data_IF_122552901475
#
_entry.id   IF_122552901475
#
_cell.length_a   1.000
_cell.length_b   1.000
_cell.length_c   1.000
_cell.angle_alpha   90.00
_cell.angle_beta   90.00
_cell.angle_gamma   90.00
#
_symmetry.space_group_name_H-M   'P 1'
#
loop_
_entity.id
_entity.type
_entity.pdbx_description
1 polymer ?
#
# COMPACT_ATOMS: atom_id res chain seq x y z
N UNK A 1 24.26 -37.70 82.33
CA UNK A 1 23.61 -38.77 81.29
C UNK A 1 22.68 -37.85 79.97
N UNK A 2 23.17 -37.03 78.95
CA UNK A 2 23.01 -37.93 77.48
C UNK A 2 21.69 -38.46 77.43
N UNK A 3 20.95 -37.63 76.59
CA UNK A 3 20.92 -37.73 75.07
C UNK A 3 20.29 -36.83 74.16
N UNK A 4 20.29 -35.88 73.12
CA UNK A 4 21.10 -35.58 71.88
C UNK A 4 20.41 -35.21 70.70
N UNK A 5 21.24 -34.60 70.13
CA UNK A 5 21.26 -33.89 68.42
C UNK A 5 19.17 -33.77 68.12
N UNK A 6 19.19 -33.09 67.19
CA UNK A 6 20.42 -32.26 65.97
C UNK A 6 20.08 -30.84 65.34
N UNK A 7 21.31 -30.81 64.69
CA UNK A 7 21.34 -28.85 64.69
C UNK A 7 20.96 -29.66 62.57
N UNK A 8 20.42 -27.97 62.05
CA UNK A 8 20.59 -28.04 60.37
C UNK A 8 20.45 -26.71 60.20
N UNK A 9 21.01 -25.82 59.05
CA UNK A 9 21.32 -24.49 59.29
C UNK A 9 20.46 -23.40 59.12
N UNK A 10 20.88 -22.23 58.72
CA UNK A 10 19.53 -21.33 58.18
C UNK A 10 19.95 -20.73 56.57
N UNK A 11 19.36 -21.70 55.89
CA UNK A 11 19.16 -21.16 54.10
C UNK A 11 19.20 -20.18 54.02
N UNK A 12 20.39 -19.12 53.23
CA UNK A 12 20.51 -18.32 52.86
C UNK A 12 19.67 -18.06 51.45
N UNK A 13 18.39 -18.17 51.02
CA UNK A 13 17.69 -17.43 49.94
C UNK A 13 18.95 -16.37 49.13
N UNK A 14 19.82 -16.57 48.34
CA UNK A 14 20.08 -15.20 47.76
C UNK A 14 19.29 -15.07 46.75
N UNK A 15 18.43 -13.93 46.78
CA UNK A 15 17.29 -13.29 45.80
C UNK A 15 18.53 -12.16 45.11
N UNK A 16 18.47 -12.86 44.07
CA UNK A 16 19.13 -12.51 42.53
C UNK A 16 17.96 -11.25 42.70
N UNK A 17 18.60 -9.80 42.48
CA UNK A 17 18.08 -9.15 41.90
C UNK A 17 17.67 -8.95 40.88
N UNK A 18 16.35 -8.89 40.65
CA UNK A 18 16.15 -8.54 39.07
C UNK A 18 16.11 -7.48 38.51
N UNK A 19 16.57 -7.39 37.59
CA UNK A 19 17.16 -5.74 37.01
C UNK A 19 16.24 -4.85 36.48
N UNK A 20 15.79 -4.34 37.84
CA UNK A 20 14.94 -3.22 37.51
C UNK A 20 15.02 -1.66 36.43
N UNK A 21 16.25 -2.23 36.06
CA UNK A 21 17.12 -0.64 35.31
C UNK A 21 16.85 -1.49 33.49
N UNK A 22 16.12 -2.51 33.40
CA UNK A 22 16.35 -2.50 32.09
C UNK A 22 14.90 -2.29 31.27
N UNK A 23 13.64 -2.87 32.35
CA UNK A 23 12.48 -2.57 32.14
C UNK A 23 12.16 -0.84 32.30
N UNK A 24 12.73 0.31 33.16
CA UNK A 24 12.68 1.61 33.12
C UNK A 24 12.93 1.62 31.78
N UNK A 25 14.49 1.35 31.25
CA UNK A 25 14.75 2.17 29.38
C UNK A 25 14.05 1.90 28.56
N UNK A 26 12.94 1.17 28.44
CA UNK A 26 12.50 0.77 27.44
C UNK A 26 11.08 2.02 27.13
N UNK A 27 10.48 1.87 28.36
CA UNK A 27 9.22 2.63 28.46
C UNK A 27 9.59 3.80 28.55
N UNK A 28 11.10 4.62 28.43
CA UNK A 28 11.16 6.14 28.45
C UNK A 28 11.67 6.50 26.95
N UNK A 29 11.95 5.47 25.99
CA UNK A 29 12.66 4.94 24.89
C UNK A 29 11.79 5.75 23.77
N UNK A 30 10.53 5.24 23.94
CA UNK A 30 9.56 5.81 22.69
C UNK A 30 9.08 7.02 22.82
N UNK A 31 8.74 8.18 23.75
CA UNK A 31 8.10 9.17 23.65
C UNK A 31 9.45 10.09 23.13
N UNK A 32 10.69 9.52 23.30
CA UNK A 32 11.72 10.66 23.15
C UNK A 32 11.96 10.19 21.27
N UNK A 33 11.68 8.96 21.46
CA UNK A 33 11.98 8.75 19.56
C UNK A 33 11.07 9.50 19.06
N UNK A 34 9.54 9.60 19.32
CA UNK A 34 8.51 9.84 18.93
C UNK A 34 8.82 11.46 18.75
N UNK A 35 9.26 11.89 19.56
CA UNK A 35 9.57 13.60 19.57
C UNK A 35 10.70 13.80 18.88
N UNK A 36 11.77 13.31 18.59
CA UNK A 36 12.37 13.35 17.92
C UNK A 36 12.34 12.83 16.08
N UNK A 37 11.55 12.32 15.73
CA UNK A 37 10.87 12.49 14.35
C UNK A 37 9.64 13.24 14.11
N UNK A 38 9.29 13.75 15.10
CA UNK A 38 8.43 14.90 14.89
C UNK A 38 9.24 16.25 14.77
N UNK A 39 10.15 16.28 15.57
CA UNK A 39 11.05 17.23 15.43
C UNK A 39 12.10 17.28 13.93
N UNK A 40 11.71 16.40 13.29
CA UNK A 40 12.68 16.08 12.27
C UNK A 40 11.67 16.55 10.89
N UNK A 41 10.37 15.97 11.16
CA UNK A 41 9.33 16.46 10.13
C UNK A 41 9.17 17.73 10.18
N UNK A 42 8.54 18.16 10.89
CA UNK A 42 8.59 20.07 11.49
C UNK A 42 10.12 20.69 10.50
N UNK A 43 10.93 20.44 10.64
CA UNK A 43 12.25 20.35 9.80
C UNK A 43 11.99 21.17 8.60
N UNK A 44 11.65 19.92 8.15
CA UNK A 44 11.46 19.56 6.61
C UNK A 44 9.90 20.35 6.40
N UNK A 45 9.23 20.02 7.11
CA UNK A 45 7.90 21.27 6.83
C UNK A 45 8.47 22.67 6.69
N UNK A 46 9.27 23.11 7.62
CA UNK A 46 9.90 24.63 7.54
C UNK A 46 10.36 24.64 6.26
N UNK A 47 10.88 23.65 5.55
CA UNK A 47 11.30 24.10 4.40
C UNK A 47 10.71 24.57 3.36
N UNK A 48 9.10 24.75 3.51
CA UNK A 48 8.12 24.35 2.53
C UNK A 48 8.08 23.83 1.64
N UNK A 49 8.43 22.34 1.26
CA UNK A 49 8.57 21.78 0.18
C UNK A 49 6.93 21.16 -0.29
N UNK A 50 6.87 20.60 -1.54
CA UNK A 50 5.66 20.14 -1.91
C UNK A 50 5.53 18.67 -1.27
N UNK A 51 4.21 18.18 -1.27
CA UNK A 51 3.54 17.06 -0.45
C UNK A 51 4.62 15.76 -0.59
N UNK A 52 4.67 15.95 -2.30
CA UNK A 52 5.57 14.67 -2.33
C UNK A 52 6.78 14.62 -1.64
N UNK A 53 8.04 15.33 -1.89
CA UNK A 53 8.68 15.62 -1.24
C UNK A 53 8.92 15.33 0.41
N UNK A 54 7.79 16.29 0.79
CA UNK A 54 8.17 16.30 2.35
C UNK A 54 7.56 14.29 2.75
N UNK A 55 6.57 13.95 1.90
CA UNK A 55 5.97 12.81 1.87
C UNK A 55 6.72 11.56 1.82
N UNK A 56 7.61 11.81 0.93
CA UNK A 56 9.52 10.48 0.77
C UNK A 56 10.45 10.84 1.64
N UNK A 57 10.62 11.86 2.35
CA UNK A 57 11.75 11.97 3.06
C UNK A 57 10.84 11.74 4.61
N UNK A 58 10.40 12.16 5.20
CA UNK A 58 9.73 11.61 6.21
C UNK A 58 8.34 10.55 6.53
N UNK A 59 7.74 9.85 5.66
CA UNK A 59 6.48 9.17 5.67
C UNK A 59 7.15 7.93 4.02
N UNK A 60 8.03 7.93 3.53
CA UNK A 60 8.47 7.34 2.11
C UNK A 60 9.02 5.78 3.00
N UNK A 61 9.31 5.05 2.03
CA UNK A 61 10.15 3.64 2.23
C UNK A 61 11.74 3.80 2.66
N UNK A 62 12.42 5.15 2.65
CA UNK A 62 13.85 5.49 2.92
C UNK A 62 13.32 6.61 4.04
N UNK A 63 12.19 7.23 3.92
CA UNK A 63 11.92 8.10 5.34
C UNK A 63 12.41 8.10 6.89
N UNK A 64 12.65 9.24 7.20
CA UNK A 64 12.81 9.53 8.82
C UNK A 64 12.06 8.50 9.33
N UNK A 65 11.09 8.08 9.57
CA UNK A 65 9.76 7.13 9.91
C UNK A 65 10.19 5.67 10.07
N UNK A 66 10.60 5.15 8.58
CA UNK A 66 11.12 4.07 8.61
C UNK A 66 12.05 3.70 8.76
N UNK A 67 13.40 4.45 8.89
CA UNK A 67 14.56 4.74 9.41
C UNK A 67 14.53 4.19 11.00
N UNK A 68 13.99 4.89 11.52
CA UNK A 68 13.98 5.19 13.33
C UNK A 68 13.10 4.03 14.11
N UNK A 69 11.73 3.56 13.14
CA UNK A 69 10.90 2.48 13.41
C UNK A 69 11.23 1.17 12.56
N UNK A 70 12.33 0.25 12.40
CA UNK A 70 12.28 -1.20 11.51
C UNK A 70 11.07 -1.93 11.81
N UNK A 71 10.99 -2.32 12.85
CA UNK A 71 10.09 -3.09 13.24
C UNK A 71 8.40 -2.82 12.80
N UNK A 72 7.90 -3.60 12.59
CA UNK A 72 6.62 -3.25 12.18
C UNK A 72 5.51 -2.97 13.51
N UNK A 73 5.86 -3.49 14.78
CA UNK A 73 5.62 -3.38 16.08
C UNK A 73 5.65 -1.82 16.60
N UNK A 74 7.07 -1.63 16.28
CA UNK A 74 7.09 -0.35 16.84
C UNK A 74 6.63 0.87 15.80
N UNK A 75 6.42 0.81 14.43
CA UNK A 75 5.83 1.59 13.26
C UNK A 75 4.45 1.72 13.84
N UNK A 76 3.86 0.83 14.11
CA UNK A 76 2.30 0.55 14.39
C UNK A 76 2.00 1.02 15.95
N UNK A 77 2.85 0.95 16.76
CA UNK A 77 2.90 1.92 18.28
C UNK A 77 3.07 3.31 17.70
N UNK A 78 3.69 4.01 16.70
CA UNK A 78 4.05 5.08 16.47
C UNK A 78 2.96 5.90 15.70
N UNK A 79 2.26 4.93 14.80
CA UNK A 79 1.08 5.60 13.90
C UNK A 79 0.02 5.59 15.08
N UNK A 80 -0.20 5.52 15.83
CA UNK A 80 -1.46 5.13 16.92
C UNK A 80 -0.73 6.79 18.02
N UNK A 81 0.36 7.59 17.73
CA UNK A 81 0.67 8.55 19.11
C UNK A 81 0.28 9.99 18.31
N UNK A 82 0.00 11.03 19.17
CA UNK A 82 -0.44 12.44 18.75
C UNK A 82 0.73 12.85 17.92
N UNK A 83 1.97 12.53 17.53
CA UNK A 83 3.22 12.93 16.88
C UNK A 83 2.84 12.71 15.72
N UNK A 84 2.34 11.19 15.79
CA UNK A 84 2.41 10.52 13.89
C UNK A 84 1.26 11.29 13.51
N UNK A 85 -0.42 12.15 14.30
CA UNK A 85 -1.44 12.62 13.76
C UNK A 85 -1.10 14.09 13.68
N UNK A 86 0.28 14.73 14.22
CA UNK A 86 0.71 16.34 14.20
C UNK A 86 1.63 15.72 12.68
N UNK A 87 2.55 14.79 12.33
CA UNK A 87 2.77 14.57 10.64
C UNK A 87 1.81 14.69 10.15
N UNK A 88 0.46 13.59 10.35
CA UNK A 88 -0.66 13.72 9.28
C UNK A 88 -1.17 14.75 8.63
N UNK A 89 -1.09 16.21 9.60
CA UNK A 89 -1.94 17.35 9.39
C UNK A 89 -0.64 18.41 8.86
N UNK A 90 0.53 18.25 8.42
CA UNK A 90 1.83 18.66 7.80
C UNK A 90 0.95 18.56 6.70
N UNK A 91 0.52 16.65 6.43
CA UNK A 91 0.74 16.09 4.89
C UNK A 91 -0.60 16.79 4.22
N UNK A 92 -1.53 17.13 5.42
CA UNK A 92 -2.73 17.77 4.64
C UNK A 92 -2.73 19.34 4.09
N UNK A 93 -2.06 19.75 5.51
CA UNK A 93 -1.59 21.00 4.88
C UNK A 93 -0.70 21.68 3.20
N UNK A 94 0.26 20.50 3.31
CA UNK A 94 0.80 20.71 1.92
C UNK A 94 0.16 20.12 0.90
N UNK A 95 -1.25 19.52 0.75
CA UNK A 95 -1.74 19.26 0.08
C UNK A 95 -2.76 20.20 -0.59
N UNK A 96 -3.18 20.81 0.51
CA UNK A 96 -4.12 21.92 -0.07
C UNK A 96 -2.77 23.00 -1.23
N UNK A 97 -1.61 23.05 -1.07
CA UNK A 97 -1.27 23.82 -2.26
C UNK A 97 -1.44 23.31 -2.98
N UNK A 98 -1.96 24.36 -4.27
CA UNK A 98 -1.76 24.23 -5.68
C UNK A 98 0.20 22.82 -6.20
N UNK A 99 0.24 22.00 -6.95
CA UNK A 99 0.96 21.88 -7.01
C UNK A 99 1.63 22.89 -8.15
N UNK A 100 3.05 23.45 -7.74
CA UNK A 100 3.54 24.07 -8.67
C UNK A 100 4.19 22.72 -9.95
N UNK A 101 3.71 23.28 -10.97
CA UNK A 101 3.53 22.58 -12.14
C UNK A 101 5.43 22.44 -12.47
N UNK A 102 6.58 21.62 -11.29
CA UNK A 102 7.75 21.46 -12.28
C UNK A 102 7.69 20.23 -12.87
N UNK A 103 8.32 20.54 -13.98
CA UNK A 103 8.60 19.25 -15.28
C UNK A 103 9.84 18.49 -14.61
N UNK A 104 10.10 18.62 -13.36
CA UNK A 104 11.04 17.35 -12.80
C UNK A 104 10.85 16.49 -11.57
N UNK A 105 9.60 17.14 -11.59
CA UNK A 105 8.78 16.21 -10.87
C UNK A 105 8.62 14.77 -10.29
N UNK A 106 8.26 14.37 -9.24
CA UNK A 106 8.30 12.70 -9.04
C UNK A 106 7.37 12.21 -10.09
N UNK A 107 7.99 10.86 -10.28
CA UNK A 107 7.18 10.24 -11.87
C UNK A 107 6.10 9.57 -11.09
N UNK A 108 4.76 10.17 -11.54
CA UNK A 108 3.34 9.78 -11.41
C UNK A 108 3.16 8.46 -11.90
N UNK A 109 2.83 7.52 -10.82
CA UNK A 109 2.50 6.00 -11.28
C UNK A 109 0.65 5.41 -10.74
N UNK A 110 0.07 4.82 -11.59
CA UNK A 110 -1.16 4.74 -12.03
C UNK A 110 -1.18 3.24 -11.14
N UNK A 111 -2.45 3.42 -9.95
CA UNK A 111 -3.22 1.88 -9.98
C UNK A 111 -4.61 2.28 -10.27
N UNK A 112 -4.77 0.57 -10.43
CA UNK A 112 -6.12 0.40 -11.01
C UNK A 112 -6.37 -0.75 -10.18
N UNK A 113 -7.89 -0.36 -9.06
CA UNK A 113 -8.62 -0.82 -8.08
C UNK A 113 -9.96 -1.70 -8.42
N UNK A 114 -10.14 -2.71 -8.58
CA UNK A 114 -11.62 -3.16 -9.00
C UNK A 114 -12.38 -3.25 -7.40
N UNK A 115 -13.67 -2.18 -7.60
CA UNK A 115 -14.23 -2.39 -6.64
C UNK A 115 -15.89 -2.18 -7.39
N UNK A 116 -16.96 -3.35 -6.43
CA UNK A 116 -17.96 -2.91 -6.18
C UNK A 116 -18.46 -1.57 -6.52
N UNK A 117 -19.67 -1.72 -7.68
CA UNK A 117 -20.58 -0.42 -8.03
C UNK A 117 -21.19 -0.10 -7.22
N UNK A 118 -21.81 -0.82 -6.19
CA UNK A 118 -22.11 0.42 -5.09
C UNK A 118 -21.16 1.34 -3.82
N UNK A 119 -19.92 0.46 -4.22
CA UNK A 119 -18.63 1.55 -3.47
C UNK A 119 -18.32 2.25 -4.29
N UNK A 120 -18.08 2.01 -5.70
CA UNK A 120 -17.71 3.10 -6.40
C UNK A 120 -18.78 4.31 -6.30
N UNK A 121 -20.02 4.17 -6.19
CA UNK A 121 -21.00 5.23 -6.36
C UNK A 121 -21.11 5.67 -4.85
N UNK A 122 -20.60 5.27 -3.69
CA UNK A 122 -20.61 5.46 -2.54
C UNK A 122 -19.58 6.73 -2.44
N UNK A 123 -18.09 6.35 -2.74
CA UNK A 123 -17.04 7.34 -3.16
C UNK A 123 -17.09 8.47 -3.87
N UNK A 124 -18.14 8.47 -5.05
CA UNK A 124 -18.24 9.33 -5.77
C UNK A 124 -19.84 10.78 -5.18
N UNK A 125 -20.28 9.80 -4.53
CA UNK A 125 -21.36 10.68 -3.54
C UNK A 125 -20.70 11.78 -2.27
N UNK A 126 -19.47 10.75 -1.59
CA UNK A 126 -18.77 11.63 -0.58
C UNK A 126 -18.01 12.31 -1.24
N UNK A 127 -17.30 11.83 -2.20
CA UNK A 127 -16.36 13.05 -2.99
C UNK A 127 -17.44 14.48 -3.56
N UNK A 128 -18.40 14.33 -3.84
CA UNK A 128 -19.50 15.27 -4.07
C UNK A 128 -19.82 16.14 -2.77
N UNK A 129 -20.24 15.39 -1.56
CA UNK A 129 -20.79 16.06 -0.41
C UNK A 129 -19.50 17.16 0.06
N UNK A 130 -18.21 16.38 0.50
CA UNK A 130 -17.19 17.40 0.75
C UNK A 130 -16.42 18.11 -0.61
N UNK A 131 -16.83 18.01 -1.68
CA UNK A 131 -16.77 19.27 -2.66
C UNK A 131 -15.47 18.77 -3.48
N UNK A 132 -15.19 17.83 -3.45
CA UNK A 132 -13.66 17.15 -4.00
C UNK A 132 -13.83 16.57 -5.12
N UNK A 133 -12.45 16.15 -5.95
CA UNK A 133 -12.41 15.02 -6.82
C UNK A 133 -12.63 13.64 -5.87
N UNK A 134 -12.91 12.67 -6.59
CA UNK A 134 -13.30 11.29 -6.46
C UNK A 134 -11.37 10.99 -6.09
N UNK A 135 -10.58 11.10 -6.94
CA UNK A 135 -9.48 11.25 -6.97
C UNK A 135 -8.41 11.82 -5.74
N UNK A 136 -8.92 12.91 -5.52
CA UNK A 136 -8.74 13.13 -3.91
C UNK A 136 -8.90 13.05 -3.25
N UNK A 137 -9.97 12.32 -2.81
CA UNK A 137 -10.43 11.87 -2.18
C UNK A 137 -9.68 10.26 -1.61
N UNK A 138 -9.56 10.12 -2.78
CA UNK A 138 -9.25 8.25 -2.78
C UNK A 138 -7.54 8.12 -2.32
N UNK A 139 -7.14 9.56 -2.79
CA UNK A 139 -5.61 9.80 -2.50
C UNK A 139 -5.51 10.15 -0.48
N UNK A 140 -6.17 10.92 -0.18
CA UNK A 140 -6.88 10.97 1.30
C UNK A 140 -7.06 9.62 1.95
N UNK A 141 -7.75 9.05 1.88
CA UNK A 141 -8.05 7.47 2.06
C UNK A 141 -7.02 6.66 2.14
N UNK A 142 -5.65 7.05 1.03
CA UNK A 142 -4.41 6.12 1.00
C UNK A 142 -3.59 6.46 1.95
N UNK A 143 -3.54 7.75 1.87
CA UNK A 143 -2.64 8.32 3.15
C UNK A 143 -2.79 8.03 3.97
N UNK A 144 -4.35 7.41 4.75
CA UNK A 144 -4.28 6.78 6.20
C UNK A 144 -3.70 5.61 6.33
N UNK A 145 -3.24 5.26 7.58
CA UNK A 145 -2.68 4.30 8.30
C UNK A 145 -4.23 3.01 8.26
N UNK A 146 -4.05 1.99 7.81
CA UNK A 146 -4.63 1.11 8.25
C UNK A 146 -4.46 0.08 9.14
N UNK A 147 -4.81 -0.47 10.44
CA UNK A 147 -4.39 -1.85 11.24
C UNK A 147 -4.69 -2.87 10.35
N UNK A 148 -3.34 -3.85 11.08
CA UNK A 148 -3.14 -4.93 10.33
C UNK A 148 -4.31 -5.96 10.23
N UNK A 149 -5.21 -5.68 11.52
CA UNK A 149 -6.60 -6.54 11.43
C UNK A 149 -7.27 -5.95 10.24
N UNK A 150 -7.18 -4.84 9.78
CA UNK A 150 -8.20 -4.62 8.65
C UNK A 150 -7.74 -4.80 6.80
N UNK A 151 -7.20 -5.64 7.01
CA UNK A 151 -6.57 -5.72 5.68
C UNK A 151 -6.79 -7.52 5.75
N UNK A 152 -7.74 -7.89 4.63
CA UNK A 152 -8.23 -9.41 4.40
C UNK A 152 -7.30 -10.02 4.32
N UNK A 153 -7.06 -10.99 4.91
CA UNK A 153 -5.93 -11.83 4.60
C UNK A 153 -6.71 -12.92 3.73
N UNK A 154 -5.47 -13.23 2.19
CA UNK A 154 -5.99 -13.50 1.66
C UNK A 154 -5.85 -15.47 1.88
N UNK A 155 -6.72 -15.49 2.19
CA UNK A 155 -7.19 -17.47 2.06
C UNK A 155 -8.76 -17.82 1.39
N UNK A 156 -8.47 -17.98 0.20
CA UNK A 156 -9.21 -18.23 -0.58
C UNK A 156 -9.15 -18.18 -1.87
N UNK A 157 -8.36 -18.72 -2.95
CA UNK A 157 -8.40 -19.41 -4.05
C UNK A 157 -7.14 -20.07 -4.44
N UNK A 158 -7.00 -21.63 -3.90
CA UNK A 158 -6.34 -22.55 -4.46
C UNK A 158 -6.82 -22.84 -5.68
N UNK A 159 -6.56 -22.82 -6.73
CA UNK A 159 -6.95 -23.33 -7.77
C UNK A 159 -5.86 -24.59 -7.84
N UNK A 160 -6.62 -26.02 -8.06
CA UNK A 160 -6.53 -26.94 -8.35
C UNK A 160 -5.57 -26.85 -9.29
N UNK A 161 -4.76 -26.40 -9.34
CA UNK A 161 -3.32 -27.36 -10.94
C UNK A 161 -3.75 -28.43 -11.35
N UNK A 162 -4.89 -28.43 -12.86
CA UNK A 162 -4.56 -30.00 -13.03
C UNK A 162 -3.29 -30.52 -13.35
N UNK A 163 -2.91 -31.36 -13.06
CA UNK A 163 -1.96 -31.95 -13.27
C UNK A 163 -2.70 -32.99 -14.65
N UNK A 164 -1.34 -32.77 -15.94
CA UNK A 164 -0.65 -33.31 -16.51
C UNK A 164 -1.62 -34.23 -17.16
N UNK A 165 -2.17 -34.30 -18.74
CA UNK A 165 -1.71 -35.51 -19.67
C UNK A 165 -1.42 -35.23 -20.86
N UNK A 166 0.33 -35.34 -21.09
CA UNK A 166 0.65 -35.20 -21.98
C UNK A 166 0.60 -36.68 -22.93
N UNK A 167 0.41 -36.41 -24.24
CA UNK A 167 0.30 -37.23 -25.07
C UNK A 167 0.98 -36.86 -26.45
N UNK A 168 2.02 -37.34 -26.36
CA UNK A 168 3.09 -37.57 -27.38
C UNK A 168 2.30 -38.15 -28.53
N UNK A 169 1.71 -38.13 -29.86
CA UNK A 169 2.12 -38.97 -30.88
C UNK A 169 2.22 -38.22 -31.96
N UNK A 170 3.18 -38.33 -33.20
CA UNK A 170 3.91 -37.33 -33.89
C UNK A 170 3.37 -38.50 -35.23
N UNK A 171 3.31 -37.65 -36.33
CA UNK A 171 3.82 -38.29 -37.21
C UNK A 171 3.27 -39.41 -38.48
N UNK A 172 2.54 -38.40 -39.34
CA UNK A 172 2.58 -38.17 -40.77
C UNK A 172 2.17 -39.58 -41.48
N UNK A 173 1.57 -39.17 -43.14
CA UNK A 173 0.66 -39.88 -44.12
C UNK A 173 -0.69 -39.51 -45.15
N UNK A 174 0.03 -38.70 -45.98
CA UNK A 174 -0.11 -38.61 -47.27
C UNK A 174 -2.09 -39.02 -47.58
N UNK A 175 -2.61 -38.15 -48.61
CA UNK A 175 -3.68 -38.83 -49.27
C UNK A 175 -4.30 -37.79 -50.15
N UNK A 176 -3.99 -37.66 -51.45
CA UNK A 176 -4.43 -37.08 -52.58
C UNK A 176 -6.03 -37.04 -53.01
N UNK A 177 -6.89 -36.26 -53.13
CA UNK A 177 -8.01 -36.54 -53.77
C UNK A 177 -9.63 -35.73 -53.58
N UNK A 178 -9.43 -34.29 -53.88
CA UNK A 178 -11.22 -34.02 -54.66
C UNK A 178 -11.81 -34.78 -55.91
N UNK A 179 -12.82 -34.48 -56.66
CA UNK A 179 -14.00 -33.81 -55.51
C UNK A 179 -15.65 -34.22 -56.13
N UNK A 180 -16.45 -33.18 -55.80
CA UNK A 180 -17.86 -33.25 -56.14
C UNK A 180 -18.97 -33.68 -55.11
N UNK A 181 -20.29 -32.88 -55.56
CA UNK A 181 -21.19 -32.92 -54.71
C UNK A 181 -21.89 -32.23 -53.73
N UNK A 182 -21.80 -30.43 -54.58
CA UNK A 182 -23.47 -30.57 -53.65
C UNK A 182 -23.93 -30.63 -52.40
N UNK A 183 -24.81 -29.39 -51.90
CA UNK A 183 -25.34 -28.06 -52.53
C UNK A 183 -25.93 -27.13 -51.19
N UNK A 184 -25.28 -26.08 -51.69
CA UNK A 184 -26.51 -24.86 -51.40
C UNK A 184 -26.17 -24.30 -49.91
N UNK A 185 -26.56 -23.10 -48.74
CA UNK A 185 -27.29 -21.79 -48.89
C UNK A 185 -26.25 -21.11 -49.41
N UNK A 186 -26.95 -20.07 -49.75
CA UNK A 186 -26.47 -18.51 -50.41
C UNK A 186 -27.24 -17.77 -48.90
N UNK A 187 -25.93 -16.84 -48.91
CA UNK A 187 -25.95 -15.75 -47.64
C UNK A 187 -25.42 -14.45 -49.02
N UNK A 188 -26.05 -13.10 -49.01
CA UNK A 188 -25.48 -12.08 -49.58
C UNK A 188 -24.70 -11.23 -49.10
N UNK A 189 -23.33 -10.76 -49.81
CA UNK A 189 -22.57 -10.12 -49.28
C UNK A 189 -23.41 -8.22 -49.21
N UNK A 190 -23.17 -7.37 -47.95
CA UNK A 190 -22.90 -6.47 -48.08
C UNK A 190 -21.33 -5.95 -47.25
N UNK A 191 -20.56 -4.64 -48.35
CA UNK A 191 -19.28 -4.50 -48.33
C UNK A 191 -19.08 -3.35 -47.62
N UNK A 192 -18.40 -3.57 -46.34
CA UNK A 192 -17.99 -2.23 -45.76
C UNK A 192 -16.57 -1.78 -45.29
N UNK A 193 -15.74 -0.97 -46.07
CA UNK A 193 -14.53 -0.76 -45.08
C UNK A 193 -14.31 -0.51 -44.06
N UNK A 194 -13.20 -0.91 -43.26
CA UNK A 194 -12.70 -0.16 -42.15
C UNK A 194 -12.46 1.15 -42.56
N UNK A 195 -12.76 2.44 -42.39
CA UNK A 195 -12.60 3.70 -42.49
C UNK A 195 -11.40 3.53 -40.90
N UNK A 196 -10.46 4.27 -40.80
CA UNK A 196 -9.49 4.74 -39.89
C UNK A 196 -10.29 6.16 -40.21
N UNK A 197 -10.62 6.67 -38.50
CA UNK A 197 -10.60 8.22 -38.02
C UNK A 197 -9.24 8.63 -38.70
N UNK A 198 -9.51 10.25 -39.16
CA UNK A 198 -8.49 11.41 -39.45
C UNK A 198 -7.59 11.90 -38.08
N UNK A 199 -6.43 12.27 -38.02
CA UNK A 199 -5.96 12.69 -36.77
C UNK A 199 -6.27 13.85 -36.62
N UNK A 200 -6.78 14.47 -35.34
CA UNK A 200 -7.34 15.62 -34.55
C UNK A 200 -6.15 16.78 -34.67
N UNK A 201 -6.75 17.88 -35.19
CA UNK A 201 -5.54 19.18 -35.67
C UNK A 201 -6.44 19.98 -34.59
N UNK A 202 -5.54 20.50 -33.53
CA UNK A 202 -6.16 21.87 -32.31
C UNK A 202 -5.98 22.85 -33.24
N UNK A 203 -7.21 23.48 -32.98
CA UNK A 203 -7.38 24.57 -33.59
C UNK A 203 -7.14 25.75 -32.67
N UNK A 204 -5.83 26.56 -32.67
CA UNK A 204 -5.63 27.77 -31.93
C UNK A 204 -6.84 28.85 -32.10
N UNK A 205 -7.48 29.56 -30.73
CA UNK A 205 -7.76 30.67 -30.95
C UNK A 205 -7.15 32.07 -31.85
N UNK A 206 -7.63 32.97 -32.20
CA UNK A 206 -7.02 34.13 -32.84
C UNK A 206 -7.08 34.84 -32.10
N UNK A 207 -6.54 35.97 -31.53
CA UNK A 207 -6.24 37.02 -30.51
C UNK A 207 -7.52 37.25 -29.52
#
# INVERSE_FOLDING_TARGET
MKLAREAFPPGRHRLLPLNRKETTAVLTQSPQKYQEVLQAAERVFRQDPDWVTFFREVLGVEGVVRQQFPSLDELTAFEQSDEYAKIQKMVVKLREKRPTAEPDGEPTRVITVRLPASMHEYLKSEAHDLRTSMNKLCISKLLQVIGEDQIPNERGSGVPKPTAARTTLGGGGLGNGAPTGASNYAQPQQGGQPQTPPPFKPTQPRF
#
